data_IF_790686527486
#
_entry.id   IF_790686527486
#
_cell.length_a   1.000
_cell.length_b   1.000
_cell.length_c   1.000
_cell.angle_alpha   90.00
_cell.angle_beta   90.00
_cell.angle_gamma   90.00
#
_symmetry.space_group_name_H-M   'P 1'
#
loop_
_entity.id
_entity.type
_entity.pdbx_description
1 polymer ?
#
# COMPACT_ATOMS: atom_id res chain seq x y z
N UNK A 1 6.07 22.53 14.80
CA UNK A 1 5.36 21.75 15.34
C UNK A 1 4.92 20.56 14.32
N UNK A 2 5.45 19.43 14.62
CA UNK A 2 4.79 18.11 13.85
C UNK A 2 3.51 18.07 14.65
N UNK A 3 2.38 18.37 13.55
CA UNK A 3 1.38 17.85 13.93
C UNK A 3 1.26 16.50 13.83
N UNK A 4 0.28 16.04 15.01
CA UNK A 4 0.18 14.44 15.19
C UNK A 4 -0.89 14.25 14.55
N UNK A 5 -0.20 13.08 13.28
CA UNK A 5 -1.37 12.46 12.44
C UNK A 5 -2.09 12.14 13.20
N UNK A 6 -3.61 12.27 12.69
CA UNK A 6 -4.78 11.40 13.45
C UNK A 6 -4.95 9.98 12.73
N UNK A 7 -4.97 8.83 14.08
CA UNK A 7 -4.75 7.40 13.74
C UNK A 7 -6.47 6.98 14.09
N UNK A 8 -7.11 5.90 13.03
CA UNK A 8 -8.61 5.48 12.87
C UNK A 8 -8.24 4.29 12.69
N UNK A 9 -9.32 3.17 13.52
CA UNK A 9 -9.12 2.33 13.14
C UNK A 9 -10.18 2.05 11.80
N UNK A 10 -10.27 0.92 10.94
CA UNK A 10 -10.61 0.62 10.09
C UNK A 10 -10.74 -1.24 9.89
N UNK A 11 -11.81 -2.03 9.49
CA UNK A 11 -12.05 -2.90 9.40
C UNK A 11 -11.69 -3.60 7.67
N UNK A 12 -11.87 -4.87 7.17
CA UNK A 12 -11.41 -5.23 5.88
C UNK A 12 -12.92 -4.50 5.06
N UNK A 13 -13.84 -3.86 5.42
CA UNK A 13 -14.75 -3.90 4.58
C UNK A 13 -14.37 -2.13 4.56
N UNK A 14 -13.70 -1.54 5.07
CA UNK A 14 -13.86 -0.11 5.34
C UNK A 14 -14.60 0.40 6.17
N UNK A 15 -14.80 -0.09 7.28
CA UNK A 15 -16.32 0.43 8.36
C UNK A 15 -14.96 0.95 9.77
N UNK A 16 -15.38 2.01 10.10
CA UNK A 16 -14.73 2.72 11.39
C UNK A 16 -14.70 1.90 12.29
N UNK A 17 -13.90 1.60 13.00
CA UNK A 17 -13.73 0.83 14.68
C UNK A 17 -13.87 1.70 15.63
N UNK A 18 -14.92 1.29 17.13
CA UNK A 18 -14.80 2.14 17.93
C UNK A 18 -12.94 2.02 18.53
N UNK A 19 -12.70 3.15 19.44
CA UNK A 19 -11.34 2.94 20.40
C UNK A 19 -10.90 1.94 20.60
N UNK A 20 -11.70 1.21 21.55
CA UNK A 20 -11.73 -0.13 22.47
C UNK A 20 -11.01 -0.94 21.80
N UNK A 21 -11.41 -1.42 20.15
CA UNK A 21 -10.29 -2.18 19.44
C UNK A 21 -9.02 -1.47 18.85
N UNK A 22 -8.33 -0.62 19.28
CA UNK A 22 -7.30 0.03 19.07
C UNK A 22 -5.84 -0.71 19.46
N UNK A 23 -6.61 -1.60 20.80
CA UNK A 23 -5.27 -2.07 21.23
C UNK A 23 -5.55 -3.41 21.22
N UNK A 24 -6.16 -4.14 20.45
CA UNK A 24 -6.32 -5.85 20.07
C UNK A 24 -5.27 -5.81 18.50
N UNK A 25 -3.59 -6.17 18.74
CA UNK A 25 -3.18 -7.10 17.81
C UNK A 25 -3.77 -8.53 17.76
N UNK A 26 -4.60 -9.14 17.22
CA UNK A 26 -4.99 -10.32 17.27
C UNK A 26 -4.05 -11.24 16.01
N UNK A 27 -3.26 -10.01 15.03
CA UNK A 27 -1.88 -10.79 14.22
C UNK A 27 -1.22 -10.34 13.69
N UNK A 28 0.10 -9.74 14.29
CA UNK A 28 0.40 -8.70 13.99
C UNK A 28 0.49 -7.38 14.05
N UNK A 29 1.71 -6.34 13.85
CA UNK A 29 1.48 -5.03 13.56
C UNK A 29 0.77 -4.40 12.52
N UNK A 30 -0.15 -3.31 13.24
CA UNK A 30 -1.05 -3.16 11.83
C UNK A 30 -0.38 -2.68 10.64
N UNK A 31 -0.98 -2.65 9.26
CA UNK A 31 -0.80 -2.08 8.63
C UNK A 31 -1.63 -0.90 8.64
N UNK A 32 -0.37 0.32 7.70
CA UNK A 32 -1.47 1.88 8.08
C UNK A 32 -1.40 1.95 6.75
N UNK A 33 -2.71 2.55 6.34
CA UNK A 33 -3.24 3.11 5.17
C UNK A 33 -3.09 4.83 5.13
N UNK A 34 -2.44 5.10 4.50
CA UNK A 34 -1.69 6.97 4.70
C UNK A 34 -2.71 7.10 3.44
N UNK A 35 -3.67 8.11 3.95
CA UNK A 35 -4.49 9.02 3.37
C UNK A 35 -4.04 10.71 2.81
N UNK A 36 -5.09 11.20 2.39
CA UNK A 36 -5.24 12.95 2.48
C UNK A 36 -5.71 13.18 3.42
N UNK A 37 -5.12 14.34 3.87
CA UNK A 37 -5.71 15.28 5.33
C UNK A 37 -6.96 15.71 5.10
N UNK A 38 -7.46 15.84 3.62
CA UNK A 38 -8.92 16.28 3.42
C UNK A 38 -10.31 15.51 3.88
N UNK A 39 -9.67 14.34 4.38
CA UNK A 39 -10.87 12.83 4.39
C UNK A 39 -11.72 13.11 5.09
N UNK A 40 -13.06 13.05 4.93
CA UNK A 40 -14.23 12.94 5.57
C UNK A 40 -13.87 11.51 6.78
N UNK A 41 -13.82 12.37 7.81
CA UNK A 41 -14.00 10.83 9.16
C UNK A 41 -15.27 10.33 9.36
N UNK A 42 -15.85 9.29 8.97
CA UNK A 42 -17.02 8.87 9.28
C UNK A 42 -17.37 8.61 11.04
N UNK A 43 -18.70 8.05 11.15
CA UNK A 43 -18.75 8.15 12.40
C UNK A 43 -18.43 6.58 12.96
N UNK A 44 -18.48 6.07 14.71
CA UNK A 44 -17.84 4.46 14.44
C UNK A 44 -19.25 3.49 13.75
N UNK A 45 -18.62 2.66 13.12
CA UNK A 45 -19.95 1.47 12.63
C UNK A 45 -19.95 2.26 11.36
N UNK A 46 -19.59 3.13 10.62
CA UNK A 46 -20.13 3.43 9.48
C UNK A 46 -18.51 3.38 8.54
N UNK A 47 -19.29 2.86 6.98
CA UNK A 47 -17.88 2.63 6.03
C UNK A 47 -18.00 3.74 5.80
N UNK A 48 -15.95 3.70 5.72
CA UNK A 48 -15.43 4.93 5.36
C UNK A 48 -16.07 5.09 3.36
N UNK A 49 -16.56 6.48 2.88
CA UNK A 49 -16.85 6.25 1.94
C UNK A 49 -16.20 7.49 1.39
N UNK A 50 -14.75 7.08 0.71
CA UNK A 50 -13.52 7.23 0.12
C UNK A 50 -12.67 6.29 -0.88
N UNK A 51 -13.06 6.72 -2.00
CA UNK A 51 -12.23 5.41 -2.95
C UNK A 51 -10.97 5.70 -2.78
N UNK A 52 -10.07 6.30 -2.36
CA UNK A 52 -8.74 5.80 -2.43
C UNK A 52 -8.46 5.05 -0.90
N UNK A 53 -9.34 5.42 -0.06
CA UNK A 53 -9.37 4.53 1.13
C UNK A 53 -9.44 3.20 0.71
N UNK A 54 -10.71 2.93 -0.23
CA UNK A 54 -11.64 2.00 -0.42
C UNK A 54 -10.44 1.35 -1.65
N UNK A 55 -9.59 1.65 -2.40
CA UNK A 55 -8.61 0.78 -2.99
C UNK A 55 -7.65 0.17 -2.29
N UNK A 56 -7.19 1.27 -1.15
CA UNK A 56 -5.86 0.55 -0.23
C UNK A 56 -6.29 -0.31 0.70
N UNK A 57 -7.74 -0.37 1.31
CA UNK A 57 -8.46 -1.24 1.97
C UNK A 57 -8.38 -2.99 0.92
N UNK A 58 -9.04 -2.69 -0.56
CA UNK A 58 -8.71 -3.89 -1.55
C UNK A 58 -7.82 -4.09 -1.97
N UNK A 59 -6.61 -3.31 -2.05
CA UNK A 59 -5.34 -3.98 -2.24
C UNK A 59 -4.61 -4.47 -1.00
N UNK A 60 -4.78 -4.06 -0.01
CA UNK A 60 -4.59 -4.49 1.19
C UNK A 60 -5.12 -6.04 1.41
N UNK A 61 -6.53 -6.34 1.28
CA UNK A 61 -7.17 -7.35 1.48
C UNK A 61 -6.76 -8.57 0.01
N UNK A 62 -6.61 -8.22 -1.24
CA UNK A 62 -5.37 -8.93 -2.33
C UNK A 62 -4.40 -9.51 -1.74
N UNK A 63 -3.05 -8.76 -1.14
CA UNK A 63 -1.84 -8.69 -0.75
C UNK A 63 -2.05 -9.71 0.56
N UNK A 64 -2.97 -9.61 1.75
CA UNK A 64 -3.05 -10.65 2.20
C UNK A 64 -4.09 -12.33 2.15
N UNK A 65 -4.66 -12.07 1.27
CA UNK A 65 -5.08 -13.18 0.48
C UNK A 65 -3.90 -14.34 -0.06
N UNK A 66 -3.76 -13.75 -0.81
CA UNK A 66 -1.74 -14.34 -1.28
C UNK A 66 -0.67 -14.23 -0.42
N UNK A 67 -0.67 -14.09 1.30
CA UNK A 67 0.37 -13.82 1.99
C UNK A 67 1.42 -13.02 1.37
N UNK A 68 1.54 -11.89 1.02
CA UNK A 68 2.24 -11.26 0.51
C UNK A 68 2.68 -10.37 1.42
N UNK A 69 1.79 -9.88 2.12
CA UNK A 69 1.94 -8.76 3.19
C UNK A 69 3.08 -8.87 4.43
N UNK A 70 2.96 -10.03 4.78
CA UNK A 70 3.69 -11.11 5.86
C UNK A 70 5.19 -11.26 5.27
N UNK A 71 5.08 -11.92 4.34
CA UNK A 71 6.20 -11.61 3.73
C UNK A 71 7.41 -10.92 2.88
N UNK A 72 6.65 -9.66 2.88
CA UNK A 72 7.61 -8.59 2.50
C UNK A 72 7.88 -7.60 3.23
N UNK A 73 6.94 -7.91 4.83
CA UNK A 73 6.78 -6.99 5.82
C UNK A 73 6.23 -5.94 6.04
N UNK A 74 4.97 -5.50 4.75
CA UNK A 74 4.74 -4.44 4.38
C UNK A 74 3.60 -3.69 5.66
N UNK A 75 3.66 -2.49 5.72
CA UNK A 75 3.44 -1.85 7.10
C UNK A 75 2.86 -0.52 6.37
N UNK A 76 2.90 -0.28 5.31
CA UNK A 76 2.31 1.12 4.84
C UNK A 76 1.78 0.91 3.75
N UNK A 77 0.01 1.35 3.12
CA UNK A 77 -0.49 1.23 2.09
C UNK A 77 -0.31 2.99 1.93
N UNK A 78 0.17 3.29 0.66
CA UNK A 78 0.17 5.45 0.60
C UNK A 78 -1.15 5.65 -0.54
N UNK A 79 -1.89 5.82 -0.06
CA UNK A 79 -2.84 6.61 -1.38
C UNK A 79 -3.13 7.88 -1.10
N UNK A 80 -2.40 8.69 -0.58
CA UNK A 80 -2.54 9.87 -0.34
C UNK A 80 -2.43 11.02 -1.85
N UNK A 81 -1.52 9.80 -2.69
CA UNK A 81 -0.78 10.66 -3.84
C UNK A 81 -1.78 10.03 -5.33
N UNK A 82 -2.84 9.66 -4.88
CA UNK A 82 -4.34 8.95 -5.88
C UNK A 82 -4.23 10.01 -6.91
N UNK A 83 -4.23 10.13 -7.89
CA UNK A 83 -4.76 11.21 -8.80
C UNK A 83 -3.75 12.59 -9.49
N UNK A 84 -2.09 12.75 -8.25
CA UNK A 84 -1.28 13.69 -8.40
C UNK A 84 -0.76 12.92 -9.51
N UNK A 85 -0.09 14.41 -10.87
CA UNK A 85 0.73 14.02 -11.66
C UNK A 85 1.98 14.21 -11.54
N UNK A 86 2.79 13.54 -11.59
CA UNK A 86 4.23 13.43 -11.26
C UNK A 86 5.01 13.29 -12.83
N UNK A 87 6.47 14.02 -12.96
CA UNK A 87 7.04 13.94 -14.03
C UNK A 87 7.25 12.65 -14.74
N UNK A 88 6.93 11.26 -14.08
CA UNK A 88 7.18 10.13 -14.06
C UNK A 88 5.37 9.40 -14.41
N UNK A 89 4.48 10.38 -14.90
CA UNK A 89 3.33 10.12 -14.86
C UNK A 89 2.32 10.03 -13.42
N UNK A 90 0.76 9.51 -13.51
CA UNK A 90 0.10 9.62 -12.37
C UNK A 90 0.89 8.47 -11.61
N UNK A 91 1.22 9.21 -10.63
CA UNK A 91 1.32 8.33 -8.96
C UNK A 91 0.13 7.76 -8.47
N UNK A 92 0.15 6.55 -8.28
CA UNK A 92 -1.22 5.70 -7.82
C UNK A 92 -0.41 4.99 -5.99
N UNK A 93 -1.32 3.74 -6.02
CA UNK A 93 -0.53 3.50 -4.73
C UNK A 93 0.59 3.14 -4.41
N UNK A 94 1.21 3.18 -3.27
CA UNK A 94 2.88 3.27 -3.15
C UNK A 94 2.40 1.89 -1.46
N UNK A 95 3.25 0.95 -1.41
CA UNK A 95 3.44 0.37 -0.48
C UNK A 95 4.91 0.44 -0.29
N UNK A 96 5.46 0.07 1.33
CA UNK A 96 6.21 0.28 1.73
C UNK A 96 6.22 -0.82 2.52
N UNK A 97 8.07 -0.98 3.12
CA UNK A 97 8.31 -2.56 3.63
C UNK A 97 9.10 -2.06 5.41
N UNK A 98 9.17 -2.85 5.83
CA UNK A 98 9.58 -2.39 7.59
C UNK A 98 10.87 -1.83 7.29
N UNK A 99 11.55 -2.25 6.45
CA UNK A 99 12.96 -2.30 6.26
C UNK A 99 13.36 -0.91 5.26
N UNK A 100 12.22 -0.20 4.49
CA UNK A 100 12.14 1.01 3.78
C UNK A 100 12.08 0.84 2.58
N UNK A 101 11.95 -0.22 2.21
CA UNK A 101 12.16 -0.30 0.35
C UNK A 101 10.34 -0.04 0.11
N UNK A 102 10.34 0.83 -0.96
CA UNK A 102 9.14 1.70 -1.61
C UNK A 102 8.63 0.73 -2.73
N UNK A 103 7.62 0.15 -3.15
CA UNK A 103 6.65 -0.54 -4.06
C UNK A 103 5.99 0.36 -4.27
N UNK A 104 6.09 0.90 -5.67
CA UNK A 104 5.43 1.45 -6.68
C UNK A 104 4.35 0.75 -7.39
N UNK A 105 3.04 0.78 -6.60
CA UNK A 105 1.86 -0.24 -7.27
C UNK A 105 1.23 0.26 -8.47
N UNK A 106 1.15 1.04 -8.53
CA UNK A 106 0.00 2.19 -9.10
C UNK A 106 -1.58 2.28 -8.77
N UNK A 107 -2.35 1.97 -10.14
CA UNK A 107 -3.66 1.80 -9.44
C UNK A 107 -4.16 0.16 -9.67
N UNK A 108 -5.90 0.30 -9.25
CA UNK A 108 -5.81 -1.20 -9.54
C UNK A 108 -6.27 -1.45 -11.07
N UNK A 109 -6.85 -2.58 -11.83
CA UNK A 109 -7.17 -2.65 -13.16
C UNK A 109 -8.37 -1.74 -13.37
N UNK A 110 -9.38 -1.67 -12.25
CA UNK A 110 -10.91 -0.82 -12.13
C UNK A 110 -10.84 0.17 -12.17
N UNK A 111 -9.71 0.97 -12.03
CA UNK A 111 -9.56 2.78 -12.80
C UNK A 111 -9.27 3.37 -13.68
N UNK A 112 -9.00 1.84 -14.84
CA UNK A 112 -9.25 2.54 -16.33
C UNK A 112 -7.29 3.31 -17.19
N UNK A 113 -6.67 2.84 -16.28
CA UNK A 113 -5.50 3.09 -16.73
C UNK A 113 -4.89 2.33 -17.70
N UNK A 114 -5.22 2.64 -18.91
CA UNK A 114 -4.98 1.66 -19.98
C UNK A 114 -3.93 0.91 -20.36
N UNK A 115 -2.51 1.19 -19.70
CA UNK A 115 -1.37 0.66 -19.84
C UNK A 115 -0.62 -0.25 -18.42
N UNK A 116 -1.35 -0.03 -17.20
CA UNK A 116 -0.86 -0.82 -15.86
C UNK A 116 -1.36 -2.27 -16.30
N UNK A 117 -0.27 -3.06 -15.75
CA UNK A 117 -0.44 -4.68 -15.66
C UNK A 117 -1.34 -4.75 -14.34
N UNK A 118 -2.28 -6.03 -14.62
CA UNK A 118 -3.23 -6.44 -13.62
C UNK A 118 -2.14 -6.57 -11.81
N UNK A 119 -3.43 -6.77 -11.22
CA UNK A 119 -2.74 -6.98 -9.56
C UNK A 119 -2.16 -8.39 -9.42
N UNK A 120 -2.32 -9.18 -10.39
CA UNK A 120 -2.11 -10.72 -10.10
C UNK A 120 -0.49 -10.53 -11.02
N UNK A 121 -0.07 -9.38 -12.36
CA UNK A 121 1.00 -9.67 -13.03
C UNK A 121 1.64 -8.44 -12.36
N UNK A 122 1.58 -7.41 -11.20
CA UNK A 122 1.91 -6.77 -10.46
C UNK A 122 2.64 -7.73 -9.30
N UNK A 123 2.34 -8.62 -9.18
CA UNK A 123 2.27 -9.60 -7.98
C UNK A 123 3.56 -10.50 -8.14
N UNK A 124 3.70 -10.93 -9.73
CA UNK A 124 4.31 -12.06 -9.92
C UNK A 124 5.77 -11.32 -10.32
N UNK A 125 5.45 -10.07 -10.29
CA UNK A 125 6.65 -8.69 -10.87
C UNK A 125 7.58 -8.71 -9.25
N UNK A 126 6.60 -8.28 -8.38
CA UNK A 126 6.87 -8.03 -6.98
C UNK A 126 7.84 -9.23 -6.76
N UNK A 127 7.29 -10.28 -6.54
CA UNK A 127 7.77 -11.72 -6.28
C UNK A 127 9.18 -12.15 -6.79
N UNK A 128 9.22 -11.58 -8.17
CA UNK A 128 9.99 -11.99 -9.20
C UNK A 128 11.59 -11.22 -8.63
N UNK A 129 11.32 -9.95 -8.22
CA UNK A 129 11.97 -9.02 -8.07
C UNK A 129 12.64 -9.35 -6.34
N UNK A 130 12.01 -10.02 -5.54
CA UNK A 130 12.38 -10.17 -4.40
C UNK A 130 12.86 -11.62 -4.42
N UNK A 131 12.61 -12.67 -5.22
CA UNK A 131 13.35 -13.47 -5.15
C UNK A 131 14.89 -13.45 -5.55
N UNK A 132 14.95 -12.16 -6.61
CA UNK A 132 16.71 -11.99 -6.61
C UNK A 132 17.33 -11.51 -5.67
N UNK A 133 16.71 -10.51 -5.29
CA UNK A 133 17.00 -9.15 -4.21
C UNK A 133 17.06 -10.03 -2.77
N UNK A 134 16.89 -11.85 -2.49
CA UNK A 134 16.13 -11.63 -0.88
C UNK A 134 14.92 -11.55 -0.92
N UNK A 135 14.14 -12.16 0.31
CA UNK A 135 12.69 -12.37 0.35
C UNK A 135 12.04 -11.55 0.42
N UNK A 136 12.83 -10.37 1.34
CA UNK A 136 12.91 -8.63 2.19
C UNK A 136 12.93 -7.62 2.04
N UNK A 137 13.54 -7.69 0.44
CA UNK A 137 13.75 -6.47 -0.44
C UNK A 137 14.70 -5.21 0.65
N UNK A 138 15.22 -5.97 1.60
CA UNK A 138 16.27 -4.94 2.39
C UNK A 138 17.29 -4.35 1.37
N UNK A 139 17.54 -4.48 0.24
CA UNK A 139 18.68 -3.58 -0.45
C UNK A 139 18.23 -3.26 -1.41
N UNK A 140 16.96 -2.88 -1.12
CA UNK A 140 16.07 -2.27 -2.14
C UNK A 140 16.05 -0.90 -1.75
N UNK A 141 16.22 0.55 -2.66
CA UNK A 141 15.25 1.48 -2.61
C UNK A 141 14.03 1.42 -2.80
N UNK A 142 13.31 1.23 -4.11
CA UNK A 142 12.28 0.99 -4.75
C UNK A 142 12.44 -0.24 -5.64
N UNK A 143 10.97 -0.41 -5.76
CA UNK A 143 10.50 -1.72 -6.74
C UNK A 143 9.24 -0.83 -7.47
N UNK A 144 9.38 -0.36 -9.50
CA UNK A 144 8.38 -0.17 -10.02
C UNK A 144 7.53 -1.49 -10.72
N UNK A 145 6.47 -2.14 -10.37
CA UNK A 145 5.83 -3.01 -10.63
C UNK A 145 4.80 -2.66 -11.51
N UNK A 146 4.52 -1.79 -11.74
CA UNK A 146 3.33 -1.05 -12.66
C UNK A 146 3.68 -1.52 -14.39
N UNK A 147 4.96 -1.74 -14.63
CA UNK A 147 4.92 -2.51 -16.47
C UNK A 147 5.36 -3.80 -16.60
N UNK A 148 5.25 -4.30 -17.85
CA UNK A 148 6.14 -5.29 -18.64
C UNK A 148 7.40 -6.07 -17.62
N UNK A 149 8.16 -5.12 -17.54
CA UNK A 149 9.03 -5.06 -17.08
C UNK A 149 9.29 -4.50 -15.31
N UNK A 150 9.64 -5.04 -14.38
CA UNK A 150 9.93 -4.42 -13.15
C UNK A 150 11.31 -3.91 -12.76
N UNK A 151 11.26 -2.50 -12.69
CA UNK A 151 12.60 -1.68 -12.50
C UNK A 151 12.42 -2.13 -10.56
N UNK A 152 14.18 -2.43 -10.26
CA UNK A 152 14.40 -2.03 -8.82
C UNK A 152 15.20 -1.78 -8.95
N UNK A 153 15.48 -0.26 -7.95
CA UNK A 153 17.08 0.31 -7.22
C UNK A 153 17.28 -0.25 -6.38
N UNK A 154 18.10 -0.32 -5.95
CA UNK A 154 19.26 -1.14 -5.20
C UNK A 154 19.74 -0.10 -4.18
N UNK A 155 19.57 -0.22 -3.05
CA UNK A 155 20.83 0.89 -2.19
C UNK A 155 22.23 0.74 -2.52
N UNK A 156 22.77 1.74 -3.00
CA UNK A 156 23.96 1.67 -3.04
C UNK A 156 24.77 1.71 -1.78
N UNK A 157 25.64 0.83 -1.70
CA UNK A 157 26.54 0.28 -1.02
C UNK A 157 27.69 1.39 -1.26
N UNK A 158 28.17 2.26 0.09
CA UNK A 158 29.51 3.24 -0.15
C UNK A 158 30.35 2.15 0.39
#
# INVERSE_FOLDING_TARGET
>A
VKRKRKKYMIDKDCVRLPKKYYNYPEEGDPIYIISRKSVNVPRYGEKWKDRSIEDGIDLLNFLRHNKVDKLLKIVSIDVSKIGDRHKDGKIGVELWTKDGAKIKWGFSAQSGQVNELSNYEKLQNLLSVAMEAGTDLENVEYVDVRWKEPLAKRISTR
#
